data_IF_536753723968
#
_entry.id   IF_536753723968
#
_cell.length_a   1.000
_cell.length_b   1.000
_cell.length_c   1.000
_cell.angle_alpha   90.00
_cell.angle_beta   90.00
_cell.angle_gamma   90.00
#
_symmetry.space_group_name_H-M   'P 1'
#
loop_
_entity.id
_entity.type
_entity.pdbx_description
1 polymer ?
#
# COMPACT_ATOMS: atom_id res chain seq x y z
N UNK A 1 1.06 5.74 7.36
CA UNK A 1 2.22 5.50 6.07
C UNK A 1 3.18 4.99 7.12
N UNK A 2 3.16 4.24 6.09
CA UNK A 2 4.33 2.91 6.52
C UNK A 2 5.72 3.03 5.14
N UNK A 3 6.93 2.98 5.80
CA UNK A 3 8.15 2.89 4.59
C UNK A 3 8.44 1.20 5.31
N UNK A 4 8.51 0.39 4.16
CA UNK A 4 8.89 -0.97 3.80
C UNK A 4 10.16 -1.32 3.67
N UNK A 5 10.75 -2.51 3.98
CA UNK A 5 11.95 -2.66 4.18
C UNK A 5 12.76 -2.70 2.43
N UNK A 6 12.23 -2.53 1.49
CA UNK A 6 12.50 -2.10 0.53
C UNK A 6 13.06 -0.84 -0.13
N UNK A 7 12.28 -0.09 1.04
CA UNK A 7 12.38 1.50 0.83
C UNK A 7 10.82 2.24 -0.04
N UNK A 8 10.27 1.10 -0.13
CA UNK A 8 8.94 1.50 -0.91
C UNK A 8 7.98 2.30 0.34
N UNK A 9 7.33 3.60 -0.14
CA UNK A 9 6.61 4.28 0.91
C UNK A 9 5.25 4.28 0.47
N UNK A 10 4.33 3.75 1.42
CA UNK A 10 3.01 3.04 1.40
C UNK A 10 1.96 3.99 2.65
N UNK A 11 0.75 4.83 1.96
CA UNK A 11 0.08 5.31 2.42
C UNK A 11 -1.34 4.54 1.95
N UNK A 12 -2.25 4.35 3.13
CA UNK A 12 -3.26 4.13 3.34
C UNK A 12 -3.88 4.96 3.69
N UNK A 13 -5.51 5.31 3.36
CA UNK A 13 -6.53 6.04 4.05
C UNK A 13 -8.21 5.69 3.83
N UNK A 14 -8.88 6.97 4.33
CA UNK A 14 -10.22 6.78 3.68
C UNK A 14 -10.41 6.11 2.32
N UNK A 15 -11.96 5.76 2.07
CA UNK A 15 -12.47 5.17 1.01
C UNK A 15 -11.32 4.22 0.69
N UNK A 16 -10.78 3.58 1.03
CA UNK A 16 -9.67 2.53 0.55
C UNK A 16 -8.41 2.97 0.16
N UNK A 17 -8.37 3.99 -0.61
CA UNK A 17 -7.34 4.75 -1.13
C UNK A 17 -6.02 3.99 -0.72
N UNK A 18 -4.90 3.32 -1.42
CA UNK A 18 -3.67 2.78 -0.93
C UNK A 18 -2.83 3.70 -2.19
N UNK A 19 -1.91 3.99 -1.82
CA UNK A 19 -0.68 4.74 -2.75
C UNK A 19 0.48 4.57 -2.58
N UNK A 20 1.59 3.86 -3.63
CA UNK A 20 2.78 3.77 -2.98
C UNK A 20 3.80 4.94 -3.96
N UNK A 21 5.00 4.82 -3.10
CA UNK A 21 5.97 5.22 -3.57
C UNK A 21 7.24 4.64 -3.52
N UNK A 22 8.33 5.01 -5.16
CA UNK A 22 9.01 4.12 -4.91
C UNK A 22 10.06 4.80 -5.45
N UNK A 23 10.25 6.25 -5.74
CA UNK A 23 11.33 7.24 -4.98
C UNK A 23 11.33 8.28 -4.42
N UNK A 24 11.29 7.33 -3.00
CA UNK A 24 11.76 8.47 -1.73
C UNK A 24 10.49 9.27 -1.70
N UNK A 25 8.99 8.99 -1.48
CA UNK A 25 7.89 9.85 -1.78
C UNK A 25 7.95 10.96 -2.35
N UNK A 26 8.56 10.93 -3.59
CA UNK A 26 8.32 11.88 -4.65
C UNK A 26 7.71 11.99 -5.47
N UNK A 27 6.80 10.77 -5.77
CA UNK A 27 5.83 10.64 -6.83
C UNK A 27 4.75 9.43 -5.86
N UNK A 28 3.73 9.26 -5.91
CA UNK A 28 2.62 8.14 -5.63
C UNK A 28 1.72 7.97 -6.71
N UNK A 29 1.92 6.38 -7.07
CA UNK A 29 0.29 5.71 -7.67
C UNK A 29 -0.21 5.00 -7.09
N UNK A 30 -2.00 4.93 -7.43
CA UNK A 30 -2.55 4.33 -6.90
C UNK A 30 -2.67 3.21 -7.11
N UNK A 31 -2.56 2.24 -5.87
CA UNK A 31 -3.28 0.08 -6.34
C UNK A 31 -4.56 0.39 -6.49
N UNK A 32 -4.69 0.07 -7.61
CA UNK A 32 -6.39 -0.57 -8.01
C UNK A 32 -6.44 -1.70 -6.65
N UNK A 33 -7.35 -1.35 -5.53
CA UNK A 33 -7.97 -2.27 -5.14
C UNK A 33 -9.62 -1.64 -5.30
N UNK A 34 -10.25 -2.65 -5.61
CA UNK A 34 -12.26 -3.03 -5.63
C UNK A 34 -12.33 -2.67 -4.12
N UNK A 35 -11.70 -1.82 -3.45
CA UNK A 35 -12.13 -1.69 -1.69
C UNK A 35 -12.30 -0.10 -1.66
N UNK A 36 -13.39 0.21 -0.68
CA UNK A 36 -13.79 1.18 -0.53
C UNK A 36 -13.69 1.60 1.13
N UNK A 37 -13.40 0.60 1.96
CA UNK A 37 -12.89 1.25 3.36
C UNK A 37 -12.26 1.42 3.92
N UNK A 38 -12.21 1.91 5.22
CA UNK A 38 -11.27 2.77 5.58
C UNK A 38 -10.66 2.35 6.23
N UNK A 39 -9.05 2.60 6.35
CA UNK A 39 -7.77 2.27 6.82
C UNK A 39 -6.97 3.29 7.54
N UNK A 40 -7.17 2.42 9.08
CA UNK A 40 -6.23 3.07 9.98
C UNK A 40 -4.83 2.94 9.81
N UNK A 41 -4.50 2.22 9.35
CA UNK A 41 -3.32 1.89 9.94
C UNK A 41 -2.34 0.55 8.45
N UNK A 42 -1.61 0.30 8.40
CA UNK A 42 -0.42 0.03 7.35
C UNK A 42 0.67 -0.56 8.31
N UNK A 43 0.66 -1.77 7.92
CA UNK A 43 1.68 -2.67 8.01
C UNK A 43 2.59 -3.53 7.03
N UNK A 44 3.51 -4.09 7.07
CA UNK A 44 4.17 -4.95 6.01
C UNK A 44 3.80 -6.48 6.57
N UNK A 45 3.21 -7.12 5.66
CA UNK A 45 3.33 -8.30 6.05
C UNK A 45 4.50 -9.79 6.13
N UNK A 46 4.52 -10.63 5.99
CA UNK A 46 6.00 -11.83 6.14
C UNK A 46 6.23 -11.63 4.77
N UNK A 47 5.70 -11.49 3.51
CA UNK A 47 6.23 -11.48 2.35
C UNK A 47 6.33 -10.24 2.06
N UNK A 48 7.63 -9.82 1.31
CA UNK A 48 8.11 -8.51 1.15
C UNK A 48 6.69 -7.56 0.18
N UNK A 49 6.34 -7.99 -0.53
CA UNK A 49 5.01 -7.43 -1.37
C UNK A 49 3.67 -7.58 -0.37
N UNK A 50 3.44 -8.45 0.31
CA UNK A 50 2.28 -8.16 1.36
C UNK A 50 2.13 -6.89 2.41
N UNK A 51 0.83 -6.30 2.24
CA UNK A 51 0.27 -5.80 3.23
C UNK A 51 -1.01 -5.88 3.93
N UNK A 52 -0.63 -5.31 5.01
CA UNK A 52 -1.46 -5.40 6.01
C UNK A 52 -2.33 -4.13 6.34
N UNK A 53 -3.88 -4.12 5.94
CA UNK A 53 -4.29 -2.82 6.30
C UNK A 53 -5.31 -3.30 7.13
N UNK A 54 -5.13 -2.53 8.22
CA UNK A 54 -6.05 -2.40 9.49
C UNK A 54 -7.14 -1.30 9.44
N UNK A 55 -8.55 -1.71 9.64
CA UNK A 55 -9.55 -0.55 9.97
C UNK A 55 -11.01 -1.00 10.84
N UNK A 56 -11.55 -0.64 10.58
CA UNK A 56 -13.20 -0.93 11.42
C UNK A 56 -13.24 -2.19 11.28
N UNK A 57 -13.50 -2.84 9.94
CA UNK A 57 -14.09 -4.34 9.28
C UNK A 57 -12.51 -5.08 10.05
N UNK A 58 -11.35 -4.82 10.74
CA UNK A 58 -10.55 -5.69 10.54
C UNK A 58 -9.16 -5.86 10.18
N UNK A 59 -8.54 -6.62 10.14
CA UNK A 59 -7.12 -6.37 9.19
C UNK A 59 -7.61 -7.73 7.42
N UNK A 60 -7.00 -7.03 6.28
CA UNK A 60 -7.27 -7.59 5.20
C UNK A 60 -5.81 -7.19 4.99
N UNK A 61 -4.77 -8.44 3.69
CA UNK A 61 -4.41 -9.01 3.34
C UNK A 61 -4.18 -8.23 2.34
N UNK A 62 -3.73 -7.48 1.31
CA UNK A 62 -3.63 -6.65 -0.25
C UNK A 62 -1.86 -7.11 -0.49
N UNK A 63 -1.63 -7.65 -1.84
CA UNK A 63 -0.83 -8.02 -2.10
C UNK A 63 -0.45 -7.01 -3.23
N UNK A 64 0.47 -5.95 -3.11
CA UNK A 64 1.37 -5.44 -4.37
C UNK A 64 1.99 -6.32 -5.19
N UNK A 65 0.88 -5.94 -6.09
CA UNK A 65 1.89 -6.68 -7.45
C UNK A 65 2.89 -5.41 -8.20
N UNK A 66 4.32 -5.61 -8.25
CA UNK A 66 5.00 -4.78 -8.54
C UNK A 66 4.37 -4.24 -9.81
N UNK A 67 4.54 -2.45 -9.90
CA UNK A 67 3.89 -1.86 -11.03
C UNK A 67 5.25 -2.69 -12.26
N UNK A 68 4.17 -3.05 -13.25
CA UNK A 68 4.80 -3.64 -14.43
C UNK A 68 5.43 -2.65 -15.42
N UNK A 69 6.83 -3.01 -15.36
CA UNK A 69 8.11 -1.84 -15.24
C UNK A 69 7.24 -0.46 -15.88
N UNK A 70 7.38 0.66 -15.57
CA UNK A 70 6.69 1.39 -15.52
C UNK A 70 8.11 2.53 -15.95
N UNK A 71 8.84 2.64 -17.42
CA UNK A 71 9.72 3.41 -18.03
C UNK A 71 10.73 3.97 -17.06
N UNK A 72 11.89 3.66 -17.49
CA UNK A 72 12.81 4.98 -18.55
C UNK A 72 14.08 3.89 -19.27
#
# INVERSE_FOLDING_TARGET
GRVLADGRVVLAGQAGVVLISEDGAHSFVRVDNDDRRTRAAVAQGEQPDALLLVGEEGVERLSLVPAAGGRS
#
